data_IF_149574418118
#
_entry.id   IF_149574418118
#
_cell.length_a   1.000
_cell.length_b   1.000
_cell.length_c   1.000
_cell.angle_alpha   90.00
_cell.angle_beta   90.00
_cell.angle_gamma   90.00
#
_symmetry.space_group_name_H-M   'P 1'
#
loop_
_entity.id
_entity.type
_entity.pdbx_description
1 polymer ?
#
# COMPACT_ATOMS: atom_id res chain seq x y z
N UNK A 1 0.21 -31.47 -2.53
CA UNK A 1 0.45 -30.82 -1.16
C UNK A 1 -0.09 -28.97 -1.87
N UNK A 2 -0.27 -27.76 -0.58
CA UNK A 2 -0.37 -26.33 -1.05
C UNK A 2 0.01 -25.60 -0.28
N UNK A 3 0.53 -24.77 -0.78
CA UNK A 3 1.63 -23.25 -0.10
C UNK A 3 0.19 -22.84 1.13
N UNK A 4 0.67 -22.88 2.70
CA UNK A 4 0.06 -21.80 3.10
C UNK A 4 -0.32 -20.36 2.89
N UNK A 5 -1.01 -19.66 2.87
CA UNK A 5 -1.53 -18.56 2.35
C UNK A 5 -0.30 -17.15 3.04
N UNK A 6 -0.99 -17.85 4.05
CA UNK A 6 -0.30 -16.77 5.52
C UNK A 6 1.43 -16.91 5.56
N UNK A 7 2.08 -18.20 5.07
CA UNK A 7 3.08 -18.46 6.22
C UNK A 7 3.67 -18.82 5.03
N UNK A 8 3.47 -19.53 3.88
CA UNK A 8 4.10 -19.99 2.65
C UNK A 8 4.81 -21.14 2.94
N UNK A 9 4.48 -21.74 3.83
CA UNK A 9 4.75 -23.39 4.23
C UNK A 9 3.67 -24.29 3.74
N UNK A 10 4.48 -25.66 2.98
CA UNK A 10 3.74 -26.86 2.66
C UNK A 10 2.74 -27.10 3.42
N UNK A 11 1.23 -27.51 3.11
CA UNK A 11 0.24 -28.23 3.92
C UNK A 11 -1.04 -28.94 2.96
N UNK A 12 -1.89 -29.31 3.68
CA UNK A 12 -2.56 -30.46 2.41
C UNK A 12 -4.03 -29.82 3.24
N UNK A 13 -4.25 -28.93 4.42
CA UNK A 13 -5.58 -28.22 5.21
C UNK A 13 -5.85 -27.34 3.67
N UNK A 14 -7.01 -26.94 3.50
CA UNK A 14 -7.55 -26.01 3.00
C UNK A 14 -9.05 -25.55 3.56
N UNK A 15 -9.12 -23.91 3.54
CA UNK A 15 -9.93 -23.22 4.06
C UNK A 15 -10.99 -22.53 2.77
N UNK A 16 -11.47 -22.56 2.79
CA UNK A 16 -12.80 -21.51 1.86
C UNK A 16 -12.98 -19.82 2.45
N UNK A 17 -12.68 -18.91 1.70
CA UNK A 17 -12.53 -17.64 1.89
C UNK A 17 -13.03 -17.10 0.82
N UNK A 18 -14.31 -15.60 1.52
CA UNK A 18 -14.95 -15.25 0.13
C UNK A 18 -14.13 -13.54 0.32
N UNK A 19 -13.44 -13.59 -1.20
CA UNK A 19 -12.97 -12.53 -1.55
C UNK A 19 -13.46 -11.92 -3.07
N UNK A 20 -12.20 -10.45 -3.25
CA UNK A 20 -12.64 -10.25 -4.74
C UNK A 20 -11.90 -11.10 -5.41
N UNK A 21 -12.40 -11.53 -6.78
CA UNK A 21 -11.69 -11.95 -8.12
C UNK A 21 -11.59 -10.57 -9.13
N UNK A 22 -11.50 -9.72 -9.00
CA UNK A 22 -11.74 -8.14 -9.87
C UNK A 22 -12.93 -7.46 -10.03
N UNK A 23 -13.75 -8.23 -9.76
CA UNK A 23 -15.48 -7.34 -9.96
C UNK A 23 -16.31 -8.30 -8.97
N UNK A 24 -16.25 -9.44 -8.64
CA UNK A 24 -17.06 -9.96 -8.09
C UNK A 24 -16.60 -10.61 -6.46
N UNK A 25 -17.73 -10.72 -5.42
CA UNK A 25 -17.11 -11.54 -4.11
C UNK A 25 -17.48 -13.13 -4.74
N UNK A 26 -16.29 -13.92 -4.96
CA UNK A 26 -16.26 -15.16 -4.92
C UNK A 26 -15.71 -16.32 -4.02
N UNK A 27 -15.82 -17.19 -3.47
CA UNK A 27 -15.37 -18.19 -2.72
C UNK A 27 -14.06 -18.45 -3.51
N UNK A 28 -12.70 -18.74 -2.65
CA UNK A 28 -11.88 -19.14 -2.84
C UNK A 28 -10.89 -20.05 -2.02
N UNK A 29 -10.71 -21.15 -2.75
CA UNK A 29 -10.15 -22.61 -1.74
C UNK A 29 -8.69 -21.71 -1.82
N UNK A 30 -8.62 -21.65 -0.47
CA UNK A 30 -7.12 -20.97 0.28
C UNK A 30 -6.11 -22.05 1.08
N UNK A 31 -5.00 -22.34 1.46
CA UNK A 31 -4.36 -23.17 2.25
C UNK A 31 -3.88 -22.85 3.28
N UNK A 32 -4.14 -23.62 4.40
CA UNK A 32 -3.47 -22.83 5.74
C UNK A 32 -2.61 -24.07 7.06
N UNK A 33 -2.28 -23.81 7.68
CA UNK A 33 -1.43 -24.63 8.77
C UNK A 33 -2.13 -24.44 9.78
N UNK A 34 -3.26 -24.42 10.13
CA UNK A 34 -3.89 -24.30 11.60
C UNK A 34 -4.92 -23.54 11.45
N UNK A 35 -6.02 -23.02 12.75
CA UNK A 35 -6.69 -22.36 13.05
C UNK A 35 -6.07 -21.04 13.10
N UNK A 36 -5.04 -20.90 13.64
CA UNK A 36 -4.25 -19.35 14.10
C UNK A 36 -4.18 -18.84 12.71
N UNK A 37 -3.33 -19.45 11.75
CA UNK A 37 -3.61 -18.92 9.89
C UNK A 37 -4.59 -18.74 9.64
N UNK A 38 -5.59 -19.29 9.96
CA UNK A 38 -7.31 -19.54 9.29
C UNK A 38 -7.80 -18.19 9.59
N UNK A 39 -7.48 -18.01 11.11
CA UNK A 39 -8.15 -16.70 11.39
C UNK A 39 -7.54 -15.66 10.79
N UNK A 40 -6.24 -15.77 10.73
CA UNK A 40 -5.14 -14.44 10.59
C UNK A 40 -5.82 -14.21 8.90
N UNK A 41 -5.97 -15.43 8.15
CA UNK A 41 -6.66 -15.21 6.79
C UNK A 41 -7.81 -14.58 6.57
N UNK A 42 -8.87 -15.16 7.19
CA UNK A 42 -9.71 -14.30 7.00
C UNK A 42 -10.72 -13.13 7.17
N UNK A 43 -9.28 -12.72 8.45
CA UNK A 43 -9.55 -11.51 9.04
C UNK A 43 -9.04 -10.18 7.61
N UNK A 44 -7.85 -11.01 7.24
CA UNK A 44 -6.94 -10.10 6.58
C UNK A 44 -8.29 -9.72 4.88
N UNK A 45 -9.12 -10.85 4.54
CA UNK A 45 -9.86 -10.60 3.60
C UNK A 45 -11.12 -10.16 3.76
N UNK A 46 -11.21 -10.23 5.09
CA UNK A 46 -11.99 -9.41 5.58
C UNK A 46 -11.83 -7.73 5.67
N UNK A 47 -11.09 -7.83 6.09
CA UNK A 47 -10.53 -6.40 6.10
C UNK A 47 -10.30 -5.64 4.89
N UNK A 48 -9.80 -6.67 3.29
CA UNK A 48 -9.32 -6.26 2.12
C UNK A 48 -11.05 -6.10 1.48
N UNK A 49 -11.53 -6.77 2.07
CA UNK A 49 -13.30 -7.18 1.41
C UNK A 49 -14.02 -5.22 1.77
N UNK A 50 -13.64 -5.29 2.99
CA UNK A 50 -14.33 -4.02 3.88
C UNK A 50 -13.33 -2.54 3.15
N UNK A 51 -12.17 -2.54 3.37
CA UNK A 51 -11.30 -1.37 2.90
C UNK A 51 -10.68 -1.48 1.64
N UNK A 52 -11.14 -2.13 0.90
CA UNK A 52 -10.26 -2.35 -0.74
C UNK A 52 -11.10 -1.16 -1.78
N UNK A 53 -12.08 -1.23 -1.90
CA UNK A 53 -12.66 -0.02 -2.36
C UNK A 53 -12.12 1.34 -2.06
N UNK A 54 -11.96 1.58 -0.98
CA UNK A 54 -11.63 2.81 -0.76
C UNK A 54 -9.86 3.15 -0.79
N UNK A 55 -9.29 2.09 -0.19
CA UNK A 55 -7.58 2.21 -0.55
C UNK A 55 -7.74 2.99 -2.31
N UNK A 56 -8.25 2.01 -3.16
CA UNK A 56 -8.73 1.88 -4.37
C UNK A 56 -8.84 3.83 -5.00
N UNK A 57 -10.05 3.79 -4.29
CA UNK A 57 -10.17 5.38 -4.40
C UNK A 57 -8.89 6.37 -3.96
N UNK A 58 -8.89 6.34 -2.52
CA UNK A 58 -7.60 7.44 -1.94
C UNK A 58 -6.21 7.17 -2.71
N UNK A 59 -5.96 5.79 -3.41
CA UNK A 59 -5.25 5.93 -4.13
C UNK A 59 -4.45 6.35 -5.45
N UNK A 60 -6.37 6.35 -6.12
CA UNK A 60 -6.18 6.96 -7.59
C UNK A 60 -6.40 8.71 -7.47
N UNK A 61 -7.05 8.79 -6.24
CA UNK A 61 -7.41 10.24 -6.38
C UNK A 61 -5.89 11.08 -5.97
N UNK A 62 -4.89 10.07 -5.09
CA UNK A 62 -3.75 10.49 -4.77
C UNK A 62 -2.89 11.05 -6.00
N UNK A 63 -3.06 10.01 -6.99
CA UNK A 63 -1.83 9.60 -8.34
C UNK A 63 -2.45 10.85 -9.28
N UNK A 64 -3.73 10.79 -9.34
CA UNK A 64 -4.20 12.35 -10.00
C UNK A 64 -3.65 13.69 -9.45
N UNK A 65 -3.78 13.55 -8.18
CA UNK A 65 -2.95 14.89 -7.46
C UNK A 65 -1.69 14.71 -7.39
N UNK A 66 -0.92 13.92 -7.77
CA UNK A 66 0.70 13.92 -8.38
C UNK A 66 1.03 15.14 -9.78
N UNK A 67 -0.04 14.22 -10.60
CA UNK A 67 -0.26 14.62 -12.27
C UNK A 67 -0.24 16.15 -12.30
N UNK A 68 -1.50 16.32 -11.21
CA UNK A 68 -1.47 18.03 -11.15
C UNK A 68 -0.90 18.98 -10.70
N UNK A 69 -0.28 18.09 -9.20
CA UNK A 69 0.69 19.10 -8.07
C UNK A 69 2.09 19.67 -8.85
N UNK A 70 2.33 18.58 -9.28
CA UNK A 70 3.97 19.08 -10.24
C UNK A 70 3.89 19.52 -10.95
N UNK A 71 3.66 20.11 -11.88
CA UNK A 71 2.99 21.03 -12.68
C UNK A 71 2.87 22.39 -12.37
N UNK A 72 1.99 22.13 -11.28
CA UNK A 72 1.53 23.56 -10.11
C UNK A 72 2.11 23.95 -9.96
N UNK A 73 3.29 23.38 -8.94
CA UNK A 73 4.13 23.59 -8.19
C UNK A 73 5.57 24.48 -8.87
N UNK A 74 5.24 24.20 -10.33
CA UNK A 74 6.58 25.08 -11.14
C UNK A 74 5.57 26.59 -11.72
N UNK A 75 4.94 27.08 -11.91
CA UNK A 75 3.84 27.88 -11.92
C UNK A 75 3.77 28.71 -10.74
N UNK A 76 4.08 28.52 -9.55
CA UNK A 76 3.59 29.43 -8.05
C UNK A 76 5.07 29.58 -8.09
N UNK A 77 5.26 30.88 -7.51
CA UNK A 77 6.38 31.67 -7.65
C UNK A 77 6.89 31.84 -5.73
N UNK A 78 5.81 31.11 -5.05
CA UNK A 78 6.05 31.21 -3.26
C UNK A 78 6.75 29.51 -3.27
N UNK A 79 8.18 29.84 -3.43
CA UNK A 79 8.64 28.35 -3.26
C UNK A 79 8.67 27.11 -2.21
N UNK A 80 8.36 27.72 -1.12
CA UNK A 80 7.59 26.93 0.08
C UNK A 80 6.06 26.13 -0.18
N UNK A 81 5.19 26.74 -0.94
CA UNK A 81 3.66 26.38 -1.12
C UNK A 81 4.13 25.51 -2.58
N UNK A 82 5.17 25.87 -3.45
CA UNK A 82 5.34 24.36 -4.55
C UNK A 82 5.62 23.62 -3.67
N UNK A 83 6.90 23.41 -2.91
CA UNK A 83 7.78 22.26 -2.15
C UNK A 83 6.12 21.23 -1.55
N UNK A 84 5.50 22.23 -0.89
CA UNK A 84 4.55 21.29 0.04
C UNK A 84 3.42 20.51 -0.79
N UNK A 85 3.02 21.57 -2.21
CA UNK A 85 1.97 21.09 -3.12
C UNK A 85 2.54 19.87 -3.94
N UNK A 86 4.26 19.79 -4.04
CA UNK A 86 4.50 18.85 -4.83
C UNK A 86 5.05 17.43 -4.03
N UNK A 87 5.12 17.81 -2.91
CA UNK A 87 5.87 16.38 -2.23
C UNK A 87 4.29 15.90 -0.98
N UNK A 88 3.61 16.88 -0.75
CA UNK A 88 2.37 16.76 0.17
C UNK A 88 1.82 15.28 -0.71
N UNK A 89 1.14 15.03 -1.93
CA UNK A 89 0.67 13.59 -2.42
C UNK A 89 1.29 12.71 -2.10
N UNK A 90 3.16 12.29 -2.37
CA UNK A 90 3.61 11.82 -2.12
C UNK A 90 3.62 10.94 -0.50
N UNK A 91 3.98 11.87 0.07
CA UNK A 91 3.67 11.78 1.98
C UNK A 91 2.37 11.06 2.63
N UNK A 92 1.17 11.56 1.46
CA UNK A 92 -0.01 11.00 1.77
C UNK A 92 -0.33 9.41 1.00
N UNK A 93 0.72 9.44 0.23
CA UNK A 93 0.41 8.06 -0.90
C UNK A 93 1.27 7.17 0.14
N UNK A 94 2.22 7.13 0.92
CA UNK A 94 2.95 6.37 1.85
C UNK A 94 1.98 6.09 3.02
N UNK A 95 1.33 6.75 3.48
CA UNK A 95 0.28 6.93 4.66
C UNK A 95 -0.43 5.92 4.40
N UNK A 96 -1.41 6.12 3.43
CA UNK A 96 -2.34 5.45 2.64
C UNK A 96 -2.19 3.67 2.57
N UNK A 97 -0.65 3.55 1.76
CA UNK A 97 -0.28 1.74 1.76
C UNK A 97 0.36 1.98 2.83
N UNK A 98 0.35 2.40 4.10
CA UNK A 98 0.96 2.25 5.30
C UNK A 98 0.00 1.67 6.26
N UNK A 99 -1.67 2.54 6.15
CA UNK A 99 -2.76 2.21 6.54
C UNK A 99 -3.36 0.77 5.63
N UNK A 100 -3.38 0.89 4.33
CA UNK A 100 -4.08 -0.38 4.07
C UNK A 100 -2.56 -1.26 3.03
N UNK A 101 -2.13 -2.13 3.51
CA UNK A 101 -0.72 -2.64 3.44
C UNK A 101 -1.42 -3.61 2.36
N UNK A 102 -2.15 -3.86 1.27
CA UNK A 102 -2.75 -4.33 0.31
C UNK A 102 -1.57 -4.84 -0.54
N UNK A 103 -1.10 -6.19 -0.34
CA UNK A 103 -0.26 -7.09 -1.34
C UNK A 103 -0.91 -7.76 -2.36
N UNK A 104 -0.56 -7.60 -3.41
CA UNK A 104 -0.90 -7.68 -5.20
C UNK A 104 -1.34 -9.62 -4.76
N UNK A 105 -2.15 -10.28 -5.25
CA UNK A 105 -2.27 -11.55 -5.59
C UNK A 105 -1.03 -12.31 -5.50
N UNK A 106 -0.11 -12.18 -6.72
CA UNK A 106 1.01 -12.28 -6.92
C UNK A 106 2.22 -12.42 -6.09
N UNK A 107 2.33 -11.25 -4.93
CA UNK A 107 3.02 -11.05 -4.08
C UNK A 107 2.69 -11.64 -2.65
N UNK A 108 1.42 -11.89 -2.61
CA UNK A 108 0.73 -12.83 -1.42
C UNK A 108 0.90 -14.52 -1.25
N UNK A 109 0.81 -14.96 -3.02
CA UNK A 109 1.18 -16.09 -3.22
C UNK A 109 2.47 -16.48 -3.25
N UNK A 110 3.49 -15.24 -3.96
CA UNK A 110 5.23 -15.74 -4.11
C UNK A 110 5.72 -15.81 -2.03
N UNK A 111 5.30 -14.40 -1.03
CA UNK A 111 5.27 -14.50 0.25
C UNK A 111 5.05 -15.13 1.15
N UNK A 112 3.56 -14.97 1.10
CA UNK A 112 2.58 -15.08 2.84
C UNK A 112 1.78 -13.58 2.24
N UNK A 113 1.12 -13.46 3.00
CA UNK A 113 0.15 -12.41 3.33
C UNK A 113 0.98 -11.80 4.81
N UNK A 114 1.64 -12.51 5.69
CA UNK A 114 2.01 -11.97 6.43
C UNK A 114 3.86 -11.18 6.32
N UNK A 115 4.49 -12.31 5.06
CA UNK A 115 5.54 -11.45 4.93
C UNK A 115 5.26 -10.47 3.69
N UNK A 116 4.27 -10.55 2.79
CA UNK A 116 3.64 -9.34 1.97
C UNK A 116 3.32 -7.54 2.42
N UNK A 117 2.38 -8.02 3.68
CA UNK A 117 2.04 -7.21 4.25
C UNK A 117 2.87 -6.38 5.05
N UNK A 118 4.35 -6.90 5.75
CA UNK A 118 5.43 -6.38 6.27
C UNK A 118 5.95 -5.57 5.42
N UNK A 119 6.47 -5.97 3.95
CA UNK A 119 6.94 -5.53 2.94
C UNK A 119 6.05 -4.28 2.54
N UNK A 120 5.22 -4.49 2.40
CA UNK A 120 4.40 -3.05 1.99
C UNK A 120 4.71 -2.19 2.98
N UNK A 121 4.15 -2.33 4.28
CA UNK A 121 4.51 -1.32 5.19
C UNK A 121 5.75 -0.24 5.49
N UNK A 122 6.81 -1.31 5.01
CA UNK A 122 8.20 -0.86 4.72
C UNK A 122 8.63 -0.21 3.40
N UNK A 123 8.04 -0.35 2.54
CA UNK A 123 7.85 0.41 1.40
C UNK A 123 7.39 1.56 1.45
N UNK A 124 6.31 1.59 1.86
CA UNK A 124 5.12 2.56 2.56
C UNK A 124 6.18 3.88 3.15
N UNK A 125 6.85 3.59 4.77
CA UNK A 125 7.79 4.08 5.54
C UNK A 125 8.73 4.69 4.66
N UNK A 126 9.64 3.73 3.68
CA UNK A 126 10.60 4.66 3.30
C UNK A 126 10.13 5.32 2.10
N UNK A 127 9.06 5.36 1.34
CA UNK A 127 8.47 6.15 0.50
C UNK A 127 8.44 7.57 1.51
N UNK A 128 7.67 7.44 2.48
CA UNK A 128 7.04 8.93 3.38
C UNK A 128 8.64 9.41 3.93
N UNK A 129 9.54 8.75 4.20
CA UNK A 129 11.50 9.00 4.58
C UNK A 129 11.68 9.83 3.72
N UNK A 130 11.57 9.41 2.50
CA UNK A 130 12.38 9.20 1.38
C UNK A 130 12.15 11.03 0.56
N UNK A 131 10.55 11.34 0.40
CA UNK A 131 9.80 12.31 0.52
C UNK A 131 9.66 13.31 1.27
N UNK A 132 9.81 13.33 2.82
CA UNK A 132 9.94 14.27 3.42
C UNK A 132 11.38 14.74 3.61
N UNK A 133 12.61 13.81 3.18
CA UNK A 133 14.03 14.02 3.42
C UNK A 133 14.05 15.15 1.98
N UNK A 134 13.99 14.59 1.06
CA UNK A 134 14.62 15.53 -0.31
C UNK A 134 13.43 16.65 -0.17
N UNK A 135 12.16 16.84 0.56
CA UNK A 135 11.68 18.17 0.70
C UNK A 135 12.30 19.26 1.58
N UNK A 136 12.89 18.31 2.80
CA UNK A 136 13.77 19.33 3.94
C UNK A 136 15.13 19.86 2.93
N UNK A 137 15.80 18.63 2.10
CA UNK A 137 17.21 18.92 1.47
C UNK A 137 16.57 20.01 -0.29
N UNK A 138 15.56 20.12 -0.40
CA UNK A 138 15.51 21.29 -1.55
C UNK A 138 14.91 22.66 -1.15
N UNK A 139 14.43 22.25 0.19
CA UNK A 139 14.45 23.79 0.99
C UNK A 139 15.72 24.64 1.59
N UNK A 140 16.55 23.55 1.82
CA UNK A 140 17.94 23.92 2.13
C UNK A 140 18.88 24.31 0.96
N UNK A 141 18.77 24.06 -0.37
CA UNK A 141 19.56 24.37 -1.32
C UNK A 141 19.08 25.74 -1.50
N UNK A 142 17.99 25.72 -1.41
CA UNK A 142 16.92 26.88 -1.98
C UNK A 142 17.42 28.26 -1.68
N UNK A 143 17.34 27.76 0.08
CA UNK A 143 17.74 28.73 0.90
C UNK A 143 18.95 29.76 1.10
N UNK A 144 19.73 28.54 0.13
CA UNK A 144 21.11 28.57 -0.18
C UNK A 144 21.77 29.24 -1.33
N UNK A 145 20.73 29.42 -2.30
CA UNK A 145 20.94 30.29 -3.71
C UNK A 145 20.29 31.36 -3.77
N UNK A 146 19.42 31.65 -2.54
CA UNK A 146 18.65 33.02 -2.87
C UNK A 146 19.22 34.53 -1.49
#
# INVERSE_FOLDING_TARGET
>A
MGECLFCNKETEKSIKVKGYDGFSKSEQIVFCCGEDHEKEIKDYYEYTNKYGKRFIILITLLSISVCGAVPLAFYINNIVLSMVIGFLPFVLIGQVIYIYPFATPQSTRKFGIKNSVRKTKKLARFIQIVSIVLSILLFIVIKVML
#
